data_IF_973089453526
#
_entry.id   IF_973089453526
#
_cell.length_a   1.000
_cell.length_b   1.000
_cell.length_c   1.000
_cell.angle_alpha   90.00
_cell.angle_beta   90.00
_cell.angle_gamma   90.00
#
_symmetry.space_group_name_H-M   'P 1'
#
loop_
_entity.id
_entity.type
_entity.pdbx_description
1 polymer ?
#
# COMPACT_ATOMS: atom_id res chain seq x y z
N UNK A 1 2.33 7.77 -15.16
CA UNK A 1 0.90 7.64 -14.56
C UNK A 1 0.89 7.32 -13.56
N UNK A 2 0.93 8.06 -12.78
CA UNK A 2 0.61 8.64 -10.90
C UNK A 2 -0.69 7.29 -11.31
N UNK A 3 -1.15 6.37 -10.06
CA UNK A 3 -1.85 5.69 -9.50
C UNK A 3 -3.43 6.58 -8.91
N UNK A 4 -4.56 6.66 -9.36
CA UNK A 4 -5.43 6.64 -8.49
C UNK A 4 -6.45 6.01 -8.38
N UNK A 5 -6.88 6.28 -7.32
CA UNK A 5 -8.17 4.79 -6.47
C UNK A 5 -9.49 4.98 -7.41
N UNK A 6 -10.15 4.57 -7.82
CA UNK A 6 -11.65 4.67 -8.79
C UNK A 6 -12.49 5.05 -7.43
N UNK A 7 -13.45 5.74 -8.33
CA UNK A 7 -14.63 6.29 -7.02
C UNK A 7 -15.10 4.86 -6.32
N UNK A 8 -15.25 4.22 -6.68
CA UNK A 8 -15.69 2.64 -6.20
C UNK A 8 -14.50 1.93 -5.04
N UNK A 9 -13.36 2.10 -5.54
CA UNK A 9 -12.03 1.85 -4.87
C UNK A 9 -12.37 2.53 -3.25
N UNK A 10 -12.15 3.94 -4.05
CA UNK A 10 -12.24 4.92 -2.47
C UNK A 10 -13.07 4.74 -1.66
N UNK A 11 -14.43 4.30 -2.18
CA UNK A 11 -15.84 4.47 -1.26
C UNK A 11 -15.52 2.86 -0.37
N UNK A 12 -15.31 2.42 -0.91
CA UNK A 12 -14.69 0.38 -0.20
C UNK A 12 -13.75 1.05 0.84
N UNK A 13 -12.72 1.95 0.48
CA UNK A 13 -11.45 1.66 1.64
C UNK A 13 -12.30 2.47 2.77
N UNK A 14 -12.83 3.69 2.07
CA UNK A 14 -13.14 4.69 3.33
C UNK A 14 -14.08 3.96 4.36
N UNK A 15 -15.09 2.86 3.57
CA UNK A 15 -15.62 2.51 4.07
C UNK A 15 -15.40 1.44 5.44
N UNK A 16 -13.94 0.92 5.04
CA UNK A 16 -12.88 -0.26 5.86
C UNK A 16 -12.38 0.74 7.27
N UNK A 17 -12.28 2.02 6.75
CA UNK A 17 -11.44 2.53 7.74
C UNK A 17 -12.16 2.35 9.53
N UNK A 18 -13.21 2.50 9.48
CA UNK A 18 -13.88 2.19 11.18
C UNK A 18 -13.82 1.13 11.11
N UNK A 19 -13.75 -0.09 10.07
CA UNK A 19 -13.77 -1.21 10.59
C UNK A 19 -11.76 -1.80 10.82
N UNK A 20 -11.12 -1.48 10.47
CA UNK A 20 -9.93 -2.01 10.45
C UNK A 20 -9.48 -0.89 11.57
N UNK A 21 -9.67 0.35 11.17
CA UNK A 21 -8.36 1.63 12.00
C UNK A 21 -9.54 1.54 13.35
N UNK A 22 -8.27 2.00 14.28
CA UNK A 22 -8.67 2.57 15.64
C UNK A 22 -9.95 3.48 15.52
N UNK A 23 -10.62 3.63 16.86
CA UNK A 23 -11.69 4.80 16.04
C UNK A 23 -11.48 6.46 15.95
N UNK A 24 -10.28 6.47 16.38
CA UNK A 24 -9.74 7.82 16.35
C UNK A 24 -9.45 8.04 14.85
N UNK A 25 -8.89 7.09 13.85
CA UNK A 25 -8.71 7.49 12.48
C UNK A 25 -9.79 7.31 11.61
N UNK A 26 -10.74 7.49 12.04
CA UNK A 26 -12.56 7.95 11.49
C UNK A 26 -12.28 8.99 10.66
N UNK A 27 -11.24 10.26 11.73
CA UNK A 27 -11.87 11.37 10.77
C UNK A 27 -10.50 11.78 9.89
N UNK A 28 -9.60 10.39 9.93
CA UNK A 28 -8.51 10.87 8.60
C UNK A 28 -8.87 9.65 8.01
N UNK A 29 -9.93 9.09 7.54
CA UNK A 29 -10.15 8.44 6.47
C UNK A 29 -9.55 8.38 5.17
N UNK A 30 -9.66 9.78 5.02
CA UNK A 30 -9.92 10.09 3.23
C UNK A 30 -8.03 10.49 3.39
N UNK A 31 -7.49 10.99 4.51
CA UNK A 31 -5.90 11.00 4.19
C UNK A 31 -5.03 9.70 4.55
N UNK A 32 -6.01 8.29 5.28
CA UNK A 32 -5.35 6.86 5.17
C UNK A 32 -5.47 6.71 3.26
N UNK A 33 -6.66 6.72 3.21
CA UNK A 33 -6.97 5.96 1.59
C UNK A 33 -6.50 7.03 1.04
N UNK A 34 -5.79 7.93 0.55
CA UNK A 34 -4.97 8.68 -0.20
C UNK A 34 -3.38 8.39 -0.08
N UNK A 35 -3.08 8.34 1.19
CA UNK A 35 -1.67 7.41 1.58
C UNK A 35 -1.52 6.02 1.17
N UNK A 36 -2.87 5.37 0.97
CA UNK A 36 -2.88 4.07 0.36
C UNK A 36 -2.70 3.93 -0.67
N UNK A 37 -2.73 5.07 -1.75
CA UNK A 37 -3.18 5.37 -2.98
C UNK A 37 -1.71 5.87 -3.46
N UNK A 38 -0.77 5.75 -2.53
CA UNK A 38 0.75 6.17 -2.85
C UNK A 38 1.57 4.33 -2.90
N UNK A 39 0.61 4.21 -1.95
CA UNK A 39 1.65 2.23 -1.33
C UNK A 39 1.01 1.08 -2.70
N UNK A 40 -0.07 1.38 -3.44
CA UNK A 40 -0.68 0.98 -4.22
C UNK A 40 0.07 1.55 -5.77
N UNK A 41 0.14 2.71 -5.69
CA UNK A 41 0.90 3.44 -7.04
C UNK A 41 2.38 2.76 -7.25
N UNK A 42 2.77 2.56 -5.75
CA UNK A 42 4.83 2.07 -5.86
C UNK A 42 4.53 0.47 -6.32
N UNK A 43 3.32 0.07 -6.55
CA UNK A 43 3.44 -1.56 -6.69
C UNK A 43 3.44 -2.03 -8.47
N UNK A 44 3.67 -2.93 -8.93
CA UNK A 44 3.45 -3.62 -10.19
C UNK A 44 1.86 -3.29 -10.68
N UNK A 45 2.14 -2.46 -12.09
CA UNK A 45 0.93 -2.21 -12.43
C UNK A 45 -0.30 -3.46 -12.50
N UNK A 46 0.34 -5.01 -12.73
CA UNK A 46 -0.51 -6.37 -12.47
C UNK A 46 -1.28 -5.58 -10.72
N UNK A 47 -0.72 -5.89 -9.83
CA UNK A 47 -1.23 -5.36 -8.47
C UNK A 47 -2.53 -4.50 -8.27
N UNK A 48 -1.68 -3.82 -9.38
CA UNK A 48 -2.76 -2.23 -8.81
C UNK A 48 -3.99 -2.52 -9.32
N UNK A 49 -4.23 -3.65 -10.51
CA UNK A 49 -5.09 -4.12 -11.14
C UNK A 49 -6.27 -4.88 -10.69
N UNK A 50 -5.45 -5.93 -9.94
CA UNK A 50 -5.70 -6.82 -9.07
C UNK A 50 -6.27 -6.32 -7.89
N UNK A 51 -5.93 -5.49 -6.91
CA UNK A 51 -6.32 -4.77 -5.89
C UNK A 51 -7.65 -4.00 -6.44
N UNK A 52 -7.99 -3.22 -7.27
CA UNK A 52 -9.06 -2.61 -7.57
C UNK A 52 -10.03 -3.77 -8.39
N UNK A 53 -9.62 -4.97 -9.01
CA UNK A 53 -11.13 -5.77 -9.30
C UNK A 53 -11.13 -6.56 -8.06
N UNK A 54 -10.52 -6.50 -7.16
CA UNK A 54 -10.89 -7.37 -5.51
C UNK A 54 -11.38 -6.60 -4.77
N UNK A 55 -11.55 -5.05 -4.76
CA UNK A 55 -12.32 -3.81 -4.28
C UNK A 55 -13.22 -3.97 -4.33
N UNK A 56 -13.80 -4.28 -5.94
CA UNK A 56 -15.15 -4.09 -6.61
C UNK A 56 -15.87 -5.63 -6.22
N UNK A 57 -14.85 -6.97 -6.00
CA UNK A 57 -15.55 -8.11 -6.41
C UNK A 57 -16.01 -8.07 -4.57
N UNK A 58 -15.37 -7.44 -4.05
CA UNK A 58 -15.77 -7.16 -2.35
C UNK A 58 -16.96 -6.26 -2.25
N UNK A 59 -16.84 -5.45 -2.87
CA UNK A 59 -18.04 -4.55 -3.10
C UNK A 59 -19.45 -4.89 -3.37
N UNK A 60 -19.13 -5.63 -4.44
CA UNK A 60 -20.57 -6.59 -4.87
C UNK A 60 -21.06 -7.36 -4.40
N UNK A 61 -19.71 -8.40 -3.75
CA UNK A 61 -20.03 -9.62 -3.15
C UNK A 61 -20.97 -9.60 -1.46
N UNK A 62 -21.04 -8.50 -1.39
CA UNK A 62 -22.33 -8.02 -0.26
C UNK A 62 -23.75 -8.07 -0.69
N UNK A 63 -23.73 -7.68 -2.24
CA UNK A 63 -25.46 -7.86 -2.83
C UNK A 63 -26.04 -9.32 -2.44
N UNK A 64 -25.73 -10.38 -2.40
CA UNK A 64 -26.36 -11.55 -2.34
C UNK A 64 -27.43 -11.79 -0.76
N UNK A 65 -26.37 -10.82 -0.21
CA UNK A 65 -26.71 -11.27 1.96
C UNK A 65 -26.96 -9.82 1.96
N UNK A 66 -27.23 -8.89 1.39
CA UNK A 66 -27.38 -7.78 2.33
C UNK A 66 -28.21 -7.11 1.05
N UNK A 67 -28.52 -7.40 0.12
CA UNK A 67 -29.06 -6.49 -0.62
C UNK A 67 -28.74 -5.02 -1.29
N UNK A 68 -26.94 -4.64 -0.83
CA UNK A 68 -26.57 -3.58 -0.72
C UNK A 68 -25.06 -3.82 -1.40
N UNK A 69 -24.44 -3.03 -1.46
CA UNK A 69 -22.83 -3.00 -1.84
C UNK A 69 -22.29 -2.79 -0.43
N UNK A 70 -20.70 -3.41 -0.56
CA UNK A 70 -20.35 -3.32 0.59
C UNK A 70 -20.17 -2.07 1.48
N UNK A 71 -19.71 -1.18 0.77
CA UNK A 71 -19.20 0.41 0.81
C UNK A 71 -20.25 1.08 1.57
N UNK A 72 -21.76 0.92 1.68
CA UNK A 72 -23.36 1.35 1.73
C UNK A 72 -24.00 0.53 2.91
N UNK A 73 -23.21 -0.58 3.59
CA UNK A 73 -23.11 -0.90 4.87
C UNK A 73 -23.45 -0.05 5.94
N UNK A 74 -24.09 -0.51 7.00
CA UNK A 74 -24.03 0.28 8.13
C UNK A 74 -22.95 -0.47 8.67
N UNK A 75 -22.16 0.01 9.67
CA UNK A 75 -21.12 -0.25 10.60
C UNK A 75 -20.93 -2.01 11.29
N UNK A 76 -21.76 -1.97 11.90
CA UNK A 76 -22.33 -3.31 12.06
C UNK A 76 -22.21 -4.20 11.22
N UNK A 77 -22.90 -3.84 9.92
CA UNK A 77 -22.67 -5.27 9.03
C UNK A 77 -21.40 -4.79 8.51
N UNK A 78 -21.22 -3.72 7.94
CA UNK A 78 -19.32 -3.95 7.88
C UNK A 78 -18.65 -4.85 8.12
N UNK A 79 -18.69 -4.77 9.69
CA UNK A 79 -17.73 -5.49 10.43
C UNK A 79 -17.93 -6.54 10.25
N UNK A 80 -19.30 -7.32 10.13
CA UNK A 80 -19.48 -8.73 10.00
C UNK A 80 -19.20 -9.36 8.96
N UNK A 81 -19.33 -8.57 7.34
CA UNK A 81 -19.07 -8.70 6.34
C UNK A 81 -17.54 -8.89 6.63
N UNK A 82 -16.77 -8.03 6.11
CA UNK A 82 -15.30 -8.51 6.75
C UNK A 82 -14.77 -9.23 7.17
N UNK A 83 -15.37 -9.11 8.42
CA UNK A 83 -14.85 -10.51 8.91
C UNK A 83 -15.18 -11.99 8.41
N UNK A 84 -15.85 -12.05 7.66
CA UNK A 84 -16.60 -13.13 6.80
C UNK A 84 -15.82 -13.34 5.58
N UNK A 85 -15.20 -12.34 4.95
CA UNK A 85 -14.21 -12.43 4.17
C UNK A 85 -12.34 -12.87 4.87
N UNK A 86 -12.45 -12.15 6.29
CA UNK A 86 -10.91 -12.67 7.06
C UNK A 86 -11.04 -13.84 7.31
N UNK A 87 -12.02 -14.10 7.79
CA UNK A 87 -12.21 -15.45 8.24
C UNK A 87 -13.22 -16.80 7.05
N UNK A 88 -12.88 -16.27 5.79
CA UNK A 88 -14.15 -16.60 4.67
C UNK A 88 -13.06 -18.39 4.04
N UNK A 89 -14.58 -18.64 3.32
CA UNK A 89 -14.52 -20.42 3.22
C UNK A 89 -13.18 -20.18 1.95
N UNK A 90 -12.60 -19.11 1.15
CA UNK A 90 -11.78 -19.48 0.42
C UNK A 90 -10.78 -18.58 0.95
N UNK A 91 -8.96 -19.39 0.69
CA UNK A 91 -8.21 -18.65 0.87
C UNK A 91 -7.21 -18.29 0.31
N UNK A 92 -8.20 -17.15 -1.01
CA UNK A 92 -8.17 -16.19 -1.65
C UNK A 92 -8.96 -14.35 -1.05
N UNK A 93 -10.02 -14.78 -0.64
CA UNK A 93 -10.55 -14.31 0.21
C UNK A 93 -9.66 -13.87 1.58
N UNK A 94 -9.72 -14.72 2.07
CA UNK A 94 -8.74 -14.30 3.28
C UNK A 94 -7.29 -13.72 3.27
N UNK A 95 -6.62 -14.05 2.46
CA UNK A 95 -5.49 -13.17 1.60
C UNK A 95 -5.78 -12.24 1.29
N UNK A 96 -6.21 -11.98 0.42
CA UNK A 96 -7.50 -10.34 0.06
C UNK A 96 -7.58 -9.72 1.22
N UNK A 97 -7.98 -9.96 2.22
CA UNK A 97 -8.96 -9.04 3.47
C UNK A 97 -7.30 -8.59 3.85
N UNK A 98 -6.85 -9.92 4.65
CA UNK A 98 -5.19 -9.54 4.77
C UNK A 98 -4.34 -8.79 4.22
N UNK A 99 -4.19 -8.69 3.10
CA UNK A 99 -3.39 -7.50 2.18
C UNK A 99 -4.16 -6.00 2.42
N UNK A 100 -5.53 -6.13 2.29
CA UNK A 100 -6.03 -5.17 2.67
C UNK A 100 -5.78 -4.22 4.00
N UNK A 101 -6.35 -5.01 5.07
CA UNK A 101 -5.75 -4.52 6.37
C UNK A 101 -4.13 -4.32 6.87
N UNK A 102 -3.43 -5.08 5.84
CA UNK A 102 -1.85 -4.42 6.48
C UNK A 102 -1.54 -3.28 5.81
N UNK A 103 -2.03 -3.19 4.56
CA UNK A 103 -2.20 -1.73 3.77
C UNK A 103 -2.50 -0.71 4.33
N UNK A 104 -4.04 -0.98 5.14
CA UNK A 104 -4.85 0.36 6.06
C UNK A 104 -4.21 0.64 6.87
N UNK A 105 -3.52 -0.67 8.09
CA UNK A 105 -3.10 -0.37 9.31
C UNK A 105 -1.45 0.49 8.83
N UNK A 106 -0.80 -0.05 8.06
CA UNK A 106 0.34 0.72 7.40
C UNK A 106 0.37 1.88 7.16
N UNK A 107 -0.86 2.21 6.48
CA UNK A 107 -1.38 3.72 5.73
C UNK A 107 -1.70 4.61 6.96
N UNK A 108 -2.36 4.04 8.39
CA UNK A 108 -2.98 4.64 9.05
C UNK A 108 -2.27 4.76 10.09
N UNK A 109 -0.93 4.23 10.36
CA UNK A 109 -0.22 4.67 11.48
C UNK A 109 1.20 5.16 10.82
N UNK A 110 1.43 5.67 9.47
CA UNK A 110 2.21 6.47 8.95
C UNK A 110 1.93 7.58 8.56
N UNK A 111 0.50 7.75 8.60
CA UNK A 111 -0.44 9.02 8.66
C UNK A 111 0.08 10.28 9.93
N UNK A 112 0.79 11.50 9.66
CA UNK A 112 1.23 12.43 10.24
C UNK A 112 0.33 12.69 11.72
N UNK A 113 -1.04 12.69 10.95
CA UNK A 113 -2.00 13.13 12.49
C UNK A 113 -1.63 12.28 13.00
N UNK A 114 -1.90 10.88 12.49
CA UNK A 114 -2.03 9.65 13.80
C UNK A 114 -1.08 9.22 14.57
N UNK A 115 0.36 9.37 13.74
CA UNK A 115 1.38 9.70 15.16
C UNK A 115 1.33 10.59 16.04
N UNK A 116 0.93 11.57 15.32
CA UNK A 116 1.16 13.01 16.54
C UNK A 116 0.54 12.39 17.77
N UNK A 117 -1.63 11.90 17.01
CA UNK A 117 -2.37 11.01 18.00
C UNK A 117 -1.28 10.38 19.34
N UNK A 118 -0.93 9.82 18.65
CA UNK A 118 -0.47 8.41 19.50
C UNK A 118 0.74 8.94 20.23
N UNK A 119 1.23 10.36 20.13
CA UNK A 119 3.10 10.68 20.79
C UNK A 119 3.70 10.21 19.90
N UNK A 120 3.85 9.31 18.58
CA UNK A 120 4.92 8.78 18.24
C UNK A 120 5.49 10.23 17.05
N UNK A 121 6.81 10.52 17.92
CA UNK A 121 7.76 11.49 16.57
C UNK A 121 8.79 11.27 16.74
N UNK A 122 9.59 10.66 15.68
CA UNK A 122 10.73 9.70 15.32
C UNK A 122 11.46 10.63 14.58
N UNK A 123 11.27 11.80 14.15
CA UNK A 123 12.10 12.80 13.30
C UNK A 123 13.09 12.90 13.94
N UNK A 124 13.27 13.58 14.99
CA UNK A 124 14.27 14.36 15.66
C UNK A 124 15.54 13.07 16.32
N UNK A 125 14.94 12.05 16.19
CA UNK A 125 15.51 10.74 16.68
C UNK A 125 16.21 10.22 15.24
N UNK A 126 15.66 10.19 14.02
CA UNK A 126 16.08 9.66 12.73
C UNK A 126 17.22 10.98 12.14
N UNK A 127 16.86 12.07 12.27
CA UNK A 127 18.23 13.22 12.06
C UNK A 127 19.44 13.26 13.09
N UNK A 128 19.41 12.86 14.31
CA UNK A 128 20.48 12.60 15.30
C UNK A 128 20.71 11.10 14.86
N UNK A 129 20.86 10.27 14.31
CA UNK A 129 21.65 8.58 13.95
C UNK A 129 21.85 9.24 12.90
N UNK A 130 20.72 10.10 11.76
CA UNK A 130 21.31 10.22 10.69
C UNK A 130 22.90 10.73 10.55
N UNK A 131 22.62 11.63 11.52
CA UNK A 131 23.73 12.77 11.36
C UNK A 131 25.17 11.47 11.97
N UNK A 132 24.86 11.23 12.81
CA UNK A 132 25.84 9.78 14.13
C UNK A 132 26.42 8.95 12.40
N UNK A 133 25.61 8.35 11.78
CA UNK A 133 25.62 7.53 10.45
C UNK A 133 26.31 7.56 9.31
N UNK A 134 26.57 9.14 8.83
CA UNK A 134 27.09 9.47 8.08
C UNK A 134 28.39 10.38 8.82
N UNK A 135 28.89 10.87 9.87
CA UNK A 135 30.01 11.08 10.57
C UNK A 135 30.93 9.93 10.28
N UNK A 136 30.60 8.50 10.45
CA UNK A 136 30.94 7.63 10.97
C UNK A 136 31.41 6.35 9.69
N UNK A 137 30.29 6.95 8.49
CA UNK A 137 29.95 5.72 7.87
C UNK A 137 30.74 6.12 6.07
N UNK A 138 30.77 7.68 6.20
CA UNK A 138 30.31 8.29 4.84
C UNK A 138 31.29 7.62 3.83
N UNK A 139 32.72 7.24 4.03
CA UNK A 139 33.46 6.75 3.31
C UNK A 139 32.94 4.94 2.77
N UNK A 140 31.96 4.53 3.29
CA UNK A 140 31.76 3.09 3.54
C UNK A 140 30.82 2.95 2.32
N UNK A 141 29.88 4.25 2.70
CA UNK A 141 28.63 4.33 1.79
C UNK A 141 29.01 5.15 0.92
N UNK A 142 30.08 5.73 0.29
CA UNK A 142 30.91 6.06 -1.23
C UNK A 142 31.17 4.79 -1.92
N UNK A 143 32.13 3.76 -0.77
CA UNK A 143 32.71 2.89 -1.65
C UNK A 143 31.53 1.82 -1.88
N UNK A 144 30.45 1.67 -1.46
CA UNK A 144 29.19 0.65 -1.66
C UNK A 144 28.37 0.91 -2.76
N UNK A 145 28.02 2.43 -2.98
CA UNK A 145 27.54 2.95 -3.99
C UNK A 145 28.36 3.16 -5.31
N UNK A 146 29.48 3.19 -5.10
CA UNK A 146 30.50 2.97 -6.22
C UNK A 146 30.69 1.67 -6.85
N UNK A 147 30.64 0.58 -6.07
CA UNK A 147 30.41 -0.76 -6.60
C UNK A 147 29.10 -1.39 -6.36
N UNK A 148 27.51 -0.56 -6.48
CA UNK A 148 25.77 -1.02 -6.93
C UNK A 148 26.65 -0.25 -8.27
N UNK A 149 26.76 1.17 -8.47
CA UNK A 149 26.97 1.71 -9.76
C UNK A 149 27.90 0.96 -10.55
N UNK A 150 28.84 0.30 -10.22
CA UNK A 150 29.86 -0.08 -11.60
C UNK A 150 29.54 -0.88 -12.17
N UNK A 151 30.07 -1.20 -13.49
CA UNK A 151 29.74 -1.89 -14.62
C UNK A 151 29.26 -3.06 -13.92
N UNK A 152 28.20 -4.06 -14.27
CA UNK A 152 28.56 -5.88 -14.13
C UNK A 152 29.80 -5.65 -14.27
N UNK A 153 30.46 -6.74 -13.83
CA UNK A 153 31.81 -7.32 -13.98
C UNK A 153 31.45 -8.67 -14.98
N UNK A 154 30.44 -9.13 -15.06
CA UNK A 154 30.33 -10.32 -15.94
C UNK A 154 29.47 -10.31 -17.38
N UNK A 155 28.96 -8.74 -17.14
CA UNK A 155 28.07 -8.52 -18.53
C UNK A 155 29.03 -7.57 -18.85
N UNK A 156 30.35 -7.47 -19.99
CA UNK A 156 30.37 -6.46 -20.70
C UNK A 156 29.94 -6.18 -21.82
N UNK A 157 29.43 -4.72 -21.65
CA UNK A 157 28.88 -3.66 -23.00
C UNK A 157 28.23 -4.64 -23.70
N UNK A 158 26.97 -5.37 -23.60
CA UNK A 158 26.52 -5.21 -25.30
C UNK A 158 25.70 -4.18 -25.87
N UNK A 159 26.55 -3.51 -26.45
CA UNK A 159 26.19 -2.77 -28.12
C UNK A 159 25.63 -3.49 -28.84
N UNK A 160 23.78 -2.95 -28.60
CA UNK A 160 23.31 -3.88 -29.82
C UNK A 160 23.99 -3.19 -31.19
N UNK A 161 24.67 -3.31 -31.62
CA UNK A 161 24.47 -2.99 -32.83
C UNK A 161 23.32 -3.69 -33.83
N UNK A 162 22.28 -3.40 -34.31
CA UNK A 162 21.07 -3.59 -34.85
C UNK A 162 22.11 -3.56 -36.74
N UNK A 163 22.79 -5.09 -36.94
CA UNK A 163 22.95 -4.97 -38.21
C UNK A 163 21.55 -5.21 -39.13
N UNK A 164 21.34 -4.25 -40.06
CA UNK A 164 20.11 -3.83 -40.86
C UNK A 164 20.35 -4.86 -41.93
N UNK A 165 20.06 -6.03 -41.65
CA UNK A 165 20.34 -6.76 -43.18
C UNK A 165 18.98 -6.85 -43.88
N UNK A 166 19.04 -5.68 -45.12
CA UNK A 166 17.89 -6.23 -45.99
C UNK A 166 18.93 -6.50 -47.01
N UNK A 167 18.39 -7.86 -47.95
CA UNK A 167 18.29 -8.22 -49.33
C UNK A 167 17.43 -8.83 -49.06
#
# INVERSE_FOLDING_TARGET
MSYQHTATSRAVLRSLVPVICPPDAAELADAIVDHMALSIGASPALLQKAIVAGLLTYDLGALPRYFRRAHALPADKAERYYASWEHGVTPLHVQFARAVNQLMSLSCYEQPAMMAAIGYHPAPWIDQVTRRRLSVYTADIERQARQILAPDPLRPGHTRVRAKERD
#
